data_IF_943817096431
#
_entry.id   IF_943817096431
#
_cell.length_a   1.000
_cell.length_b   1.000
_cell.length_c   1.000
_cell.angle_alpha   90.00
_cell.angle_beta   90.00
_cell.angle_gamma   90.00
#
_symmetry.space_group_name_H-M   'P 1'
#
loop_
_entity.id
_entity.type
_entity.pdbx_description
1 polymer ?
#
# COMPACT_ATOMS: atom_id res chain seq x y z
N UNK A 1 -5.12 19.30 11.89
CA UNK A 1 -4.46 17.88 11.86
C UNK A 1 -4.78 16.91 12.82
N UNK A 2 -5.60 16.14 12.81
CA UNK A 2 -5.70 15.00 14.06
C UNK A 2 -4.47 14.46 13.60
N UNK A 3 -3.10 14.72 14.89
CA UNK A 3 -1.78 13.73 15.09
C UNK A 3 -2.53 12.46 15.65
N UNK A 4 -3.15 11.37 15.39
CA UNK A 4 -3.04 9.99 15.53
C UNK A 4 -1.58 9.85 16.00
N UNK A 5 -1.07 9.50 17.49
CA UNK A 5 0.51 9.46 17.05
C UNK A 5 0.54 8.13 16.49
N UNK A 6 1.25 8.45 15.51
CA UNK A 6 1.87 6.92 15.04
C UNK A 6 2.21 5.78 15.91
N UNK A 7 2.43 6.01 17.25
CA UNK A 7 2.33 5.25 18.47
C UNK A 7 0.85 4.21 18.39
N UNK A 8 -0.43 5.10 18.78
CA UNK A 8 -0.92 4.54 18.92
C UNK A 8 -2.07 3.82 17.89
N UNK A 9 -1.59 4.09 16.47
CA UNK A 9 -1.65 3.21 14.95
C UNK A 9 -0.91 1.59 15.32
N UNK A 10 0.11 2.26 15.40
CA UNK A 10 0.94 0.81 15.67
C UNK A 10 0.97 -0.12 16.92
N UNK A 11 0.21 0.39 17.54
CA UNK A 11 -0.49 -0.77 19.06
C UNK A 11 -1.91 -1.12 18.29
N UNK A 12 -2.97 -0.48 17.67
CA UNK A 12 -4.21 -1.10 17.43
C UNK A 12 -3.56 -2.42 16.60
N UNK A 13 -2.36 -2.02 15.40
CA UNK A 13 -2.06 -3.22 14.76
C UNK A 13 -1.46 -4.42 15.87
N UNK A 14 -0.53 -4.14 16.61
CA UNK A 14 -0.08 -5.23 17.46
C UNK A 14 -1.36 -5.66 18.19
N UNK A 15 -2.64 -5.42 18.30
CA UNK A 15 -3.95 -6.35 18.62
C UNK A 15 -4.20 -7.18 17.95
N UNK A 16 -3.74 -6.83 16.70
CA UNK A 16 -4.49 -7.41 15.16
C UNK A 16 -4.15 -9.01 15.00
N UNK A 17 -4.37 -9.69 13.98
CA UNK A 17 -4.14 -10.84 13.22
C UNK A 17 -3.01 -10.58 12.35
N UNK A 18 -2.20 -10.96 11.43
CA UNK A 18 -1.46 -10.27 10.64
C UNK A 18 -2.66 -10.69 8.95
N UNK A 19 -3.39 -11.13 8.99
CA UNK A 19 -4.79 -11.33 8.08
C UNK A 19 -5.34 -10.21 8.25
N UNK A 20 -6.02 -9.56 9.40
CA UNK A 20 -7.04 -8.68 9.99
C UNK A 20 -6.29 -7.26 9.59
N UNK A 21 -5.05 -6.99 9.78
CA UNK A 21 -3.48 -5.80 9.35
C UNK A 21 -4.16 -6.01 7.73
N UNK A 22 -3.86 -6.90 7.35
CA UNK A 22 -3.75 -6.53 5.54
C UNK A 22 -5.29 -6.22 5.19
N UNK A 23 -6.47 -7.05 5.43
CA UNK A 23 -7.85 -6.68 5.02
C UNK A 23 -7.93 -5.27 5.32
N UNK A 24 -7.61 -5.00 6.26
CA UNK A 24 -8.21 -3.34 6.97
C UNK A 24 -7.27 -2.32 5.63
N UNK A 25 -6.07 -3.24 4.94
CA UNK A 25 -5.31 -2.06 4.18
C UNK A 25 -5.94 -2.05 2.83
N UNK A 26 -6.57 -3.46 2.32
CA UNK A 26 -7.34 -3.84 0.91
C UNK A 26 -8.36 -2.73 1.20
N UNK A 27 -9.55 -2.47 2.38
CA UNK A 27 -10.75 -1.94 2.56
C UNK A 27 -10.30 -0.41 2.84
N UNK A 28 -9.59 0.08 3.77
CA UNK A 28 -8.86 1.55 3.18
C UNK A 28 -9.11 1.99 1.82
N UNK A 29 -8.00 1.09 1.14
CA UNK A 29 -7.89 1.34 -0.51
C UNK A 29 -8.81 1.29 -1.46
N UNK A 30 -9.82 0.60 -1.09
CA UNK A 30 -11.66 0.44 -1.59
C UNK A 30 -12.01 1.58 -1.55
N UNK A 31 -12.38 1.79 -0.11
CA UNK A 31 -12.94 3.68 0.77
C UNK A 31 -12.10 4.83 -0.44
N UNK A 32 -10.50 4.46 -0.35
CA UNK A 32 -10.31 5.72 -1.02
C UNK A 32 -10.36 5.71 -2.76
N UNK A 33 -9.96 4.47 -3.38
CA UNK A 33 -10.71 4.82 -5.00
C UNK A 33 -12.21 5.71 -4.85
N UNK A 34 -13.16 5.08 -4.22
CA UNK A 34 -14.30 5.82 -4.04
C UNK A 34 -14.83 7.43 -3.65
N UNK A 35 -13.68 7.81 -3.00
CA UNK A 35 -13.67 9.00 -2.05
C UNK A 35 -12.88 9.95 -2.75
N UNK A 36 -11.71 9.61 -3.58
CA UNK A 36 -10.73 10.29 -3.63
C UNK A 36 -11.06 10.93 -5.88
N UNK A 37 -11.60 12.11 -6.11
CA UNK A 37 -11.47 12.31 -7.58
C UNK A 37 -9.98 12.38 -8.32
N UNK A 38 -9.11 12.46 -7.74
CA UNK A 38 -7.63 12.45 -8.55
C UNK A 38 -7.23 10.78 -8.88
N UNK A 39 -8.19 9.92 -8.45
CA UNK A 39 -7.85 8.51 -8.88
C UNK A 39 -9.19 7.95 -9.79
N UNK A 40 -10.37 8.12 -9.64
CA UNK A 40 -11.66 8.37 -10.79
C UNK A 40 -11.08 8.56 -12.02
N UNK A 41 -11.48 7.57 -12.56
CA UNK A 41 -11.35 7.32 -14.15
C UNK A 41 -9.56 6.78 -14.40
N UNK A 42 -8.73 6.79 -13.59
CA UNK A 42 -7.88 6.34 -13.57
C UNK A 42 -7.59 4.58 -13.66
N UNK A 43 -7.07 4.05 -14.89
CA UNK A 43 -6.90 2.29 -14.31
C UNK A 43 -5.28 2.26 -13.81
N UNK A 44 -5.50 1.96 -12.49
CA UNK A 44 -4.55 1.35 -11.57
C UNK A 44 -4.19 0.05 -12.00
N UNK A 45 -5.09 -0.48 -12.92
CA UNK A 45 -4.58 -1.90 -13.10
C UNK A 45 -3.23 -1.93 -14.10
N UNK A 46 -3.43 -0.45 -14.57
CA UNK A 46 -2.09 -0.51 -15.65
C UNK A 46 -0.93 0.09 -15.14
N UNK A 47 0.15 -0.83 -14.61
CA UNK A 47 1.40 -0.58 -13.82
C UNK A 47 2.04 1.11 -14.50
N UNK A 48 1.93 1.89 -15.53
CA UNK A 48 2.24 3.09 -16.19
C UNK A 48 1.60 4.15 -14.96
N UNK A 49 0.47 3.71 -14.55
CA UNK A 49 -0.29 4.89 -13.78
C UNK A 49 -0.51 4.41 -12.18
N UNK A 50 0.48 3.63 -11.55
CA UNK A 50 0.82 3.73 -10.09
C UNK A 50 1.39 4.55 -9.64
N UNK A 51 2.27 5.53 -10.18
CA UNK A 51 2.96 6.51 -10.01
C UNK A 51 2.10 7.41 -9.52
N UNK A 52 1.26 7.30 -9.93
CA UNK A 52 -0.19 8.85 -9.36
C UNK A 52 -0.59 8.47 -7.98
N UNK A 53 -0.96 7.33 -7.94
CA UNK A 53 -1.33 6.29 -6.52
C UNK A 53 0.11 6.58 -5.73
N UNK A 54 1.31 6.31 -5.79
CA UNK A 54 2.39 6.39 -5.18
C UNK A 54 2.61 7.33 -4.94
N UNK A 55 2.71 8.56 -5.25
CA UNK A 55 2.53 10.32 -5.18
C UNK A 55 1.94 10.52 -4.27
N UNK A 56 0.19 10.57 -4.24
CA UNK A 56 -0.32 10.48 -3.42
C UNK A 56 -0.43 9.99 -1.74
N UNK A 57 0.48 8.82 -1.62
CA UNK A 57 0.64 8.29 -0.50
C UNK A 57 1.94 8.94 0.15
N UNK A 58 3.07 9.10 -1.01
CA UNK A 58 3.73 10.02 -0.48
C UNK A 58 3.33 11.41 0.14
N UNK A 59 2.48 12.13 -0.40
CA UNK A 59 1.87 13.50 -0.36
C UNK A 59 0.71 13.20 1.41
N UNK A 60 0.30 11.92 1.61
CA UNK A 60 -0.27 11.77 3.32
C UNK A 60 1.06 11.60 3.62
N UNK A 61 1.98 11.53 3.65
CA UNK A 61 3.27 11.13 4.71
C UNK A 61 3.34 9.73 4.81
N UNK A 62 2.92 8.47 3.50
CA UNK A 62 2.96 7.10 4.28
C UNK A 62 4.70 6.95 4.22
N UNK A 63 5.71 7.42 3.42
CA UNK A 63 6.99 7.39 2.95
C UNK A 63 7.28 7.96 1.80
N UNK A 64 8.18 7.61 1.13
CA UNK A 64 8.86 8.30 0.00
C UNK A 64 9.15 6.82 -0.83
N UNK A 65 7.76 6.82 -1.95
CA UNK A 65 7.73 5.64 -2.73
C UNK A 65 8.60 5.85 -3.81
N UNK A 66 9.60 5.44 -4.72
CA UNK A 66 10.08 5.24 -5.58
C UNK A 66 9.69 3.79 -6.59
N UNK A 67 9.17 3.96 -7.94
CA UNK A 67 9.15 2.58 -8.64
C UNK A 67 10.09 2.86 -9.71
N UNK A 68 10.78 0.99 -9.66
CA UNK A 68 11.47 0.88 -10.50
C UNK A 68 11.43 -0.57 -11.34
N UNK A 69 10.92 -0.89 -12.55
CA UNK A 69 10.26 -2.03 -13.36
C UNK A 69 9.31 -2.19 -12.31
N UNK A 70 9.52 -3.34 -11.93
CA UNK A 70 8.04 -4.33 -10.98
C UNK A 70 8.64 -4.31 -9.86
N UNK A 71 9.69 -3.73 -9.20
CA UNK A 71 9.83 -3.11 -7.59
C UNK A 71 9.15 -1.80 -7.16
N UNK A 72 8.61 -1.92 -6.03
CA UNK A 72 7.74 -0.96 -5.70
C UNK A 72 8.63 -0.15 -4.09
N UNK A 73 9.26 0.39 -4.05
CA UNK A 73 10.34 0.60 -2.98
C UNK A 73 9.75 1.65 -1.77
N UNK A 74 9.93 2.14 -0.47
CA UNK A 74 9.07 2.53 0.31
C UNK A 74 10.48 2.61 1.33
N UNK A 75 11.00 4.33 1.71
CA UNK A 75 11.61 4.40 2.31
C UNK A 75 11.07 5.43 3.58
N UNK A 76 11.61 4.89 4.54
CA UNK A 76 10.42 5.68 6.39
C UNK A 76 9.24 5.26 5.90
N UNK A 77 8.83 4.20 5.86
CA UNK A 77 7.33 3.76 5.89
C UNK A 77 6.54 3.84 6.98
N UNK A 78 5.68 4.71 7.32
CA UNK A 78 5.20 5.34 8.46
C UNK A 78 3.97 4.27 8.65
N UNK A 79 3.46 3.50 7.93
CA UNK A 79 2.34 2.82 7.99
C UNK A 79 2.58 1.13 8.19
N UNK A 80 2.19 0.30 8.92
CA UNK A 80 2.90 -1.11 8.78
C UNK A 80 2.73 -1.45 8.20
N UNK A 81 3.60 -2.57 7.25
CA UNK A 81 4.06 -3.33 6.33
C UNK A 81 3.24 -4.14 5.37
N UNK A 82 2.34 -5.14 6.45
CA UNK A 82 1.07 -5.54 6.00
C UNK A 82 -0.14 -4.35 5.53
N UNK A 83 -0.07 -3.50 6.47
CA UNK A 83 -1.49 -2.70 5.91
C UNK A 83 -0.94 -2.01 4.54
N UNK A 84 -0.02 -1.69 4.55
CA UNK A 84 0.78 -1.20 3.04
C UNK A 84 0.50 -1.99 1.92
N UNK A 85 1.09 -3.67 2.26
CA UNK A 85 0.80 -4.27 1.10
C UNK A 85 -0.81 -4.04 0.85
N UNK A 86 -1.62 -5.02 1.67
CA UNK A 86 -2.72 -5.36 1.47
C UNK A 86 -3.40 -3.75 0.91
N UNK A 87 -3.40 -2.65 0.83
CA UNK A 87 -3.84 -1.67 0.20
C UNK A 87 -3.54 -1.35 -0.92
N UNK A 88 -1.85 -1.69 -1.29
CA UNK A 88 -1.16 -1.60 -2.59
C UNK A 88 -1.53 -2.99 -3.56
N UNK A 89 -1.90 -3.87 -3.37
CA UNK A 89 -2.51 -5.24 -3.75
C UNK A 89 -4.11 -4.79 -4.02
N UNK A 90 -4.43 -3.78 -3.51
CA UNK A 90 -6.24 -3.36 -3.90
C UNK A 90 -6.56 -2.55 -4.88
N UNK A 91 -5.04 -1.91 -4.45
CA UNK A 91 -5.19 -0.51 -5.23
C UNK A 91 -4.67 -0.93 -6.83
N UNK A 92 -3.66 -1.81 -6.74
CA UNK A 92 -3.17 -2.22 -8.14
C UNK A 92 -3.45 -3.73 -8.73
N UNK A 93 -4.50 -4.41 -8.10
CA UNK A 93 -5.10 -6.01 -8.37
C UNK A 93 -4.24 -6.75 -9.05
N UNK A 94 -2.57 -6.87 -8.01
CA UNK A 94 -1.65 -7.54 -8.64
C UNK A 94 -1.46 -8.53 -6.89
N UNK A 95 -0.77 -9.28 -6.99
CA UNK A 95 0.09 -9.30 -6.06
C UNK A 95 1.78 -8.99 -5.70
N UNK A 96 1.88 -8.38 -4.41
CA UNK A 96 3.41 -8.05 -3.95
C UNK A 96 3.91 -8.92 -2.82
N UNK A 97 5.62 -9.39 -3.13
CA UNK A 97 5.61 -9.98 -2.71
C UNK A 97 6.97 -9.40 -1.79
N UNK A 98 6.85 -9.48 -0.53
CA UNK A 98 7.95 -8.60 0.36
C UNK A 98 9.48 -8.99 0.00
N UNK A 99 10.72 -8.08 -0.58
CA UNK A 99 11.49 -8.96 -0.67
C UNK A 99 12.50 -8.41 0.78
N UNK A 100 13.12 -9.01 1.54
CA UNK A 100 13.87 -9.07 2.73
C UNK A 100 15.02 -8.41 2.78
N UNK A 101 15.04 -6.84 3.07
CA UNK A 101 16.41 -6.56 2.88
C UNK A 101 16.57 -5.97 4.65
N UNK A 102 18.28 -6.17 4.63
CA UNK A 102 19.35 -5.73 5.53
C UNK A 102 19.13 -3.61 5.88
N UNK A 103 18.72 -2.97 4.73
CA UNK A 103 18.67 -1.63 4.91
C UNK A 103 17.56 -1.43 6.01
N UNK A 104 18.04 -0.47 6.91
CA UNK A 104 16.95 0.02 8.10
C UNK A 104 15.98 0.60 7.27
N UNK A 105 14.80 0.65 7.79
CA UNK A 105 13.42 1.77 7.43
C UNK A 105 13.41 1.54 5.68
N UNK A 106 13.98 0.54 4.44
CA UNK A 106 13.45 -0.13 3.54
C UNK A 106 12.38 -0.74 3.07
N UNK A 107 11.60 -0.67 2.80
CA UNK A 107 10.85 -1.77 2.09
C UNK A 107 10.37 -1.81 0.77
N UNK A 108 10.43 -3.52 0.42
CA UNK A 108 10.42 -3.32 -1.09
C UNK A 108 9.78 -4.57 -1.31
N UNK A 109 8.77 -4.03 -2.29
CA UNK A 109 7.69 -4.76 -2.64
C UNK A 109 7.93 -5.07 -4.42
N UNK A 110 7.98 -6.90 -4.34
CA UNK A 110 7.87 -7.17 -5.81
C UNK A 110 6.55 -7.62 -6.47
N UNK A 111 6.24 -6.72 -7.61
CA UNK A 111 4.93 -7.17 -8.04
C UNK A 111 5.12 -8.41 -9.09
N UNK A 112 3.94 -9.28 -8.51
CA UNK A 112 4.05 -10.35 -9.44
C UNK A 112 2.88 -10.75 -10.65
N UNK A 113 1.55 -11.78 -10.76
CA UNK A 113 0.90 -11.58 -11.63
C UNK A 113 -0.14 -10.83 -11.11
N UNK A 114 -0.91 -10.68 -12.42
CA UNK A 114 -2.57 -9.59 -12.08
C UNK A 114 -3.28 -10.89 -11.41
N UNK A 115 -4.12 -10.35 -10.17
CA UNK A 115 -5.41 -10.87 -9.19
C UNK A 115 -6.17 -11.00 -10.23
N UNK A 116 -6.71 -11.52 -11.46
CA UNK A 116 -7.86 -11.90 -12.31
C UNK A 116 -8.90 -12.43 -11.37
N UNK A 117 -9.47 -12.15 -11.16
CA UNK A 117 -10.68 -12.53 -10.27
C UNK A 117 -10.22 -13.87 -9.94
N UNK A 118 -10.42 -14.54 -8.63
CA UNK A 118 -10.59 -15.55 -7.57
C UNK A 118 -11.82 -15.38 -7.13
N UNK A 119 -12.73 -14.45 -7.35
CA UNK A 119 -14.00 -14.27 -6.86
C UNK A 119 -15.16 -15.38 -7.30
N UNK A 120 -15.27 -16.85 -6.57
CA UNK A 120 -16.27 -17.92 -6.86
C UNK A 120 -16.92 -17.96 -5.46
#
# INVERSE_FOLDING_TARGET
MILIERGMFLDIFEAMTEEQIYNVGGLSALKRKVMKPDLRGVDLTKPSNWGIALKELQNLGWGKFTRVENEIKVEYCAVHTLYLRGYLETMFRVELKEHKTEIPGLVIFIAGESKIEAWR
#
